data_IF_118252714993
#
_entry.id   IF_118252714993
#
_cell.length_a   1.000
_cell.length_b   1.000
_cell.length_c   1.000
_cell.angle_alpha   90.00
_cell.angle_beta   90.00
_cell.angle_gamma   90.00
#
_symmetry.space_group_name_H-M   'P 1'
#
loop_
_entity.id
_entity.type
_entity.pdbx_description
1 polymer ?
#
# COMPACT_ATOMS: atom_id res chain seq x y z
N UNK A 1 13.88 -10.24 16.08
CA UNK A 1 13.31 -8.90 15.46
C UNK A 1 13.39 -9.35 14.07
N UNK A 2 14.31 -9.65 13.36
CA UNK A 2 14.26 -10.13 11.77
C UNK A 2 13.23 -10.30 10.93
N UNK A 3 12.14 -11.48 12.13
CA UNK A 3 10.60 -12.05 11.36
C UNK A 3 9.66 -10.94 10.61
N UNK A 4 9.29 -9.97 11.40
CA UNK A 4 8.77 -8.43 11.29
C UNK A 4 8.97 -8.30 9.75
N UNK A 5 10.06 -8.18 9.21
CA UNK A 5 10.72 -7.60 7.70
C UNK A 5 10.28 -8.52 6.69
N UNK A 6 10.05 -10.17 6.97
CA UNK A 6 9.94 -11.33 6.04
C UNK A 6 8.55 -11.91 6.24
N UNK A 7 8.49 -11.94 7.38
CA UNK A 7 6.82 -12.54 7.64
C UNK A 7 5.77 -11.36 6.89
N UNK A 8 4.82 -11.66 6.58
CA UNK A 8 3.66 -10.70 6.57
C UNK A 8 3.87 -9.93 4.74
N UNK A 9 4.60 -9.92 3.73
CA UNK A 9 4.16 -9.21 2.83
C UNK A 9 3.05 -10.48 2.41
N UNK A 10 2.07 -9.62 2.73
CA UNK A 10 1.04 -9.84 2.34
C UNK A 10 0.95 -9.37 0.60
N UNK A 11 0.09 -10.44 -0.41
CA UNK A 11 -0.34 -10.11 -1.40
C UNK A 11 -0.61 -8.92 -1.72
N UNK A 12 -1.04 -8.37 -0.90
CA UNK A 12 -2.04 -6.66 -1.31
C UNK A 12 -0.52 -5.50 -1.41
N UNK A 13 0.20 -5.51 -0.68
CA UNK A 13 1.72 -4.97 -1.34
C UNK A 13 2.55 -5.12 -2.96
N UNK A 14 1.83 -6.58 -3.07
CA UNK A 14 2.33 -6.71 -4.08
C UNK A 14 1.70 -5.97 -5.71
N UNK A 15 0.16 -6.27 -5.29
CA UNK A 15 -0.60 -5.82 -5.87
C UNK A 15 -1.06 -4.24 -5.96
N UNK A 16 -0.68 -3.42 -4.97
CA UNK A 16 -0.47 -1.99 -4.92
C UNK A 16 0.52 -1.84 -6.35
N UNK A 17 1.63 -2.38 -5.54
CA UNK A 17 2.62 -1.99 -6.57
C UNK A 17 2.73 -2.12 -8.01
N UNK A 18 2.15 -3.35 -8.37
CA UNK A 18 1.40 -3.60 -9.40
C UNK A 18 0.84 -2.53 -10.00
N UNK A 19 -0.68 -2.38 -9.85
CA UNK A 19 -1.23 -0.78 -9.75
C UNK A 19 -0.38 0.01 -10.04
N UNK A 20 0.55 0.45 -9.03
CA UNK A 20 1.14 1.63 -9.69
C UNK A 20 1.92 2.06 -10.81
N UNK A 21 2.93 0.43 -10.91
CA UNK A 21 3.46 0.28 -12.53
C UNK A 21 2.37 0.13 -13.68
N UNK A 22 1.80 0.09 -13.58
CA UNK A 22 0.66 -0.37 -14.53
C UNK A 22 -0.15 1.22 -14.70
N UNK A 23 -0.32 2.00 -13.66
CA UNK A 23 -0.22 3.66 -13.55
C UNK A 23 0.72 4.33 -14.35
N UNK A 24 1.72 3.91 -13.77
CA UNK A 24 2.89 4.36 -14.25
C UNK A 24 3.20 4.75 -15.90
N UNK A 25 3.14 3.37 -16.27
CA UNK A 25 2.86 2.79 -17.67
C UNK A 25 1.62 3.12 -18.73
N UNK A 26 1.03 3.12 -18.14
CA UNK A 26 -0.22 4.50 -18.93
C UNK A 26 0.05 6.09 -18.61
N UNK A 27 0.42 6.23 -17.67
CA UNK A 27 0.81 7.85 -17.58
C UNK A 27 1.99 8.42 -19.23
N UNK A 28 3.22 7.35 -18.75
CA UNK A 28 3.78 7.49 -19.93
C UNK A 28 3.25 7.34 -21.69
N UNK A 29 2.42 6.18 -21.41
CA UNK A 29 1.88 6.10 -22.87
C UNK A 29 0.70 7.10 -23.54
N UNK A 30 0.10 8.15 -22.34
CA UNK A 30 -1.23 8.74 -22.67
C UNK A 30 -0.62 10.14 -22.30
N UNK A 31 0.52 10.20 -21.83
CA UNK A 31 1.22 11.28 -21.15
C UNK A 31 0.22 12.19 -20.33
N UNK A 32 -1.22 11.57 -19.60
CA UNK A 32 -1.90 12.22 -19.22
C UNK A 32 -1.08 12.31 -17.42
N UNK A 33 -0.79 14.14 -16.98
CA UNK A 33 -0.26 13.98 -15.89
C UNK A 33 -1.26 12.80 -14.55
N UNK A 34 -2.60 12.65 -14.81
CA UNK A 34 -3.37 12.38 -13.51
C UNK A 34 -3.01 11.02 -13.24
N UNK A 35 -2.59 10.22 -14.10
CA UNK A 35 -2.28 8.50 -13.94
C UNK A 35 -0.68 8.67 -12.90
N UNK A 36 -0.22 9.75 -13.37
CA UNK A 36 1.26 9.73 -12.86
C UNK A 36 1.19 10.01 -10.81
N UNK A 37 -0.10 10.97 -10.73
CA UNK A 37 -0.57 11.23 -9.25
C UNK A 37 -1.21 9.96 -8.64
N UNK A 38 -1.47 8.91 -9.10
CA UNK A 38 -2.23 8.18 -8.79
C UNK A 38 -1.42 6.98 -8.36
N UNK A 39 -0.80 6.68 -10.01
CA UNK A 39 0.86 5.61 -9.39
C UNK A 39 1.68 6.00 -8.49
N UNK A 40 2.29 7.37 -8.19
CA UNK A 40 2.98 8.21 -7.20
C UNK A 40 2.07 7.99 -5.68
N UNK A 41 0.32 7.94 -5.56
CA UNK A 41 -0.26 7.43 -4.31
C UNK A 41 0.04 5.99 -3.95
N UNK A 42 -0.06 5.05 -4.97
CA UNK A 42 0.06 3.24 -4.64
C UNK A 42 1.38 3.10 -4.47
N UNK A 43 2.19 3.91 -5.33
CA UNK A 43 3.61 3.64 -4.48
C UNK A 43 4.07 3.95 -3.32
N UNK A 44 3.47 5.20 -2.33
CA UNK A 44 3.63 5.29 -1.53
C UNK A 44 3.08 4.44 -0.01
N UNK A 45 1.56 4.28 -0.54
CA UNK A 45 1.28 3.13 0.18
C UNK A 45 1.80 1.55 -0.09
N UNK A 46 2.95 1.36 -1.07
CA UNK A 46 3.65 0.18 -1.02
C UNK A 46 4.95 -0.04 -0.48
N UNK A 47 5.53 1.64 -0.46
CA UNK A 47 6.66 1.59 0.23
C UNK A 47 6.69 1.67 1.80
N UNK A 48 5.67 2.51 2.39
CA UNK A 48 5.48 2.85 3.28
C UNK A 48 4.54 2.33 4.47
N UNK A 49 3.93 0.94 3.77
CA UNK A 49 3.00 0.10 3.90
C UNK A 49 1.34 1.21 4.64
N UNK A 50 1.37 1.89 3.91
CA UNK A 50 0.05 3.05 4.79
C UNK A 50 -1.25 2.34 4.25
N UNK A 51 -2.16 2.67 5.03
CA UNK A 51 -4.02 2.02 4.62
C UNK A 51 -3.99 0.87 5.71
N UNK A 52 -5.21 1.22 6.03
CA UNK A 52 -5.56 0.19 6.24
C UNK A 52 -5.56 -1.21 5.92
N UNK A 53 -4.84 -2.56 6.82
CA UNK A 53 -4.87 -3.84 5.99
C UNK A 53 -6.14 -4.13 6.04
N UNK A 54 -6.61 -6.00 5.74
CA UNK A 54 -7.26 -6.68 5.58
C UNK A 54 -8.13 -6.36 7.08
N UNK A 55 -7.34 -6.05 8.10
CA UNK A 55 -7.81 -6.38 9.65
C UNK A 55 -8.61 -4.95 10.05
N UNK A 56 -8.39 -3.95 8.68
CA UNK A 56 -8.93 -2.73 9.35
C UNK A 56 -7.75 -1.58 10.31
N UNK A 57 -8.42 -0.46 10.18
CA UNK A 57 -7.68 -0.06 11.24
C UNK A 57 -8.22 0.04 12.58
N UNK A 58 -7.45 -0.72 13.26
CA UNK A 58 -8.25 -1.14 14.93
C UNK A 58 -7.79 0.06 15.47
N UNK A 59 -8.75 0.41 16.23
CA UNK A 59 -8.45 1.54 17.26
C UNK A 59 -7.75 0.93 18.49
N UNK A 60 -6.34 1.09 19.29
CA UNK A 60 -6.72 0.31 19.94
C UNK A 60 -7.67 0.72 21.48
N UNK A 61 -8.24 -0.88 21.45
CA UNK A 61 -9.50 -0.56 22.87
C UNK A 61 -8.21 -1.13 23.73
N UNK A 62 -8.10 -0.58 24.88
CA UNK A 62 -7.46 -0.80 26.31
C UNK A 62 -8.50 -1.62 26.82
N UNK A 63 -8.08 -3.02 26.75
CA UNK A 63 -8.86 -4.22 27.59
C UNK A 63 -8.53 -3.56 28.96
N UNK A 64 -9.34 -2.94 29.35
CA UNK A 64 -9.50 -2.28 31.45
C UNK A 64 -9.98 -3.80 31.56
N UNK A 65 -9.08 -4.78 31.64
CA UNK A 65 -9.17 -5.71 32.97
C UNK A 65 -9.71 -5.54 34.25
N UNK A 66 -11.09 -5.69 34.46
CA UNK A 66 -11.79 -5.91 35.44
C UNK A 66 -11.97 -7.51 36.24
#
# INVERSE_FOLDING_TARGET
>A
MKRLLTTNWHFMRYFRLAIALFLFYTAYERSEWFFAAFGVFFMLQAIFNMGCGPQGCNVPTKKNDV
#
